data_IF_078336961737
#
_entry.id   IF_078336961737
#
_cell.length_a   1.000
_cell.length_b   1.000
_cell.length_c   1.000
_cell.angle_alpha   90.00
_cell.angle_beta   90.00
_cell.angle_gamma   90.00
#
_symmetry.space_group_name_H-M   'P 1'
#
loop_
_entity.id
_entity.type
_entity.pdbx_description
1 polymer ?
#
# COMPACT_ATOMS: atom_id res chain seq x y z
N UNK A 1 34.23 39.02 40.27
CA UNK A 1 33.72 37.74 40.14
C UNK A 1 33.65 36.94 38.51
N UNK A 2 34.34 36.61 37.94
CA UNK A 2 33.91 36.56 36.38
C UNK A 2 32.69 35.35 36.34
N UNK A 3 31.67 36.28 35.32
CA UNK A 3 30.74 36.00 34.43
C UNK A 3 31.27 35.93 33.06
N UNK A 4 31.29 35.48 32.35
CA UNK A 4 30.58 35.16 30.69
C UNK A 4 31.45 34.60 30.05
N UNK A 5 30.80 32.71 29.60
CA UNK A 5 31.02 32.32 28.63
C UNK A 5 30.06 31.53 28.11
N UNK A 6 28.44 31.58 28.47
CA UNK A 6 27.18 31.06 27.96
C UNK A 6 27.02 31.51 26.49
N UNK A 7 27.41 32.91 26.70
CA UNK A 7 26.35 33.82 25.69
C UNK A 7 26.75 33.05 24.42
N UNK A 8 27.55 32.82 23.95
CA UNK A 8 28.36 33.00 22.13
C UNK A 8 28.11 31.43 21.93
N UNK A 9 27.80 30.13 22.23
CA UNK A 9 27.44 28.91 21.99
C UNK A 9 25.76 28.82 21.82
N UNK A 10 25.10 29.50 22.72
CA UNK A 10 23.47 29.70 22.79
C UNK A 10 23.44 30.19 21.03
N UNK A 11 23.64 31.51 21.23
CA UNK A 11 23.46 32.15 20.14
C UNK A 11 24.07 31.44 18.45
N UNK A 12 24.90 30.86 18.32
CA UNK A 12 25.58 29.69 17.17
C UNK A 12 24.24 28.51 17.22
N UNK A 13 24.18 28.06 18.08
CA UNK A 13 22.96 26.86 18.16
C UNK A 13 21.80 27.62 17.76
N UNK A 14 21.11 28.56 18.66
CA UNK A 14 19.93 29.60 17.93
C UNK A 14 19.73 29.76 16.49
N UNK A 15 20.69 30.30 15.94
CA UNK A 15 20.57 30.48 14.65
C UNK A 15 21.25 29.51 13.42
N UNK A 16 21.49 28.42 14.38
CA UNK A 16 21.49 26.99 13.22
C UNK A 16 20.00 26.12 13.26
N UNK A 17 19.43 26.52 14.53
CA UNK A 17 17.99 25.58 14.39
C UNK A 17 17.30 27.06 13.59
N UNK A 18 17.21 28.01 13.86
CA UNK A 18 16.62 29.22 12.89
C UNK A 18 16.80 28.71 11.34
N UNK A 19 17.79 28.65 10.95
CA UNK A 19 18.40 28.35 9.70
C UNK A 19 17.48 27.13 9.37
N UNK A 20 17.88 26.28 10.15
CA UNK A 20 17.52 24.63 9.64
C UNK A 20 15.63 24.59 9.94
N UNK A 21 15.19 25.24 10.65
CA UNK A 21 13.95 25.45 10.30
C UNK A 21 13.12 26.12 9.67
N UNK A 22 13.63 27.21 8.61
CA UNK A 22 13.10 27.86 7.68
C UNK A 22 13.55 27.15 6.56
N UNK A 23 14.45 26.20 6.67
CA UNK A 23 14.80 25.52 5.10
C UNK A 23 14.04 24.38 5.54
N UNK A 24 13.43 23.72 6.35
CA UNK A 24 12.29 22.76 6.22
C UNK A 24 11.03 23.19 6.01
N UNK A 25 10.46 24.55 6.59
CA UNK A 25 9.21 25.24 6.13
C UNK A 25 9.56 25.39 4.63
N UNK A 26 10.63 25.85 4.67
CA UNK A 26 10.29 26.13 2.71
C UNK A 26 10.33 24.67 1.89
N UNK A 27 10.43 24.02 2.18
CA UNK A 27 10.66 22.41 1.47
C UNK A 27 8.81 21.83 1.51
N UNK A 28 8.20 22.23 2.84
CA UNK A 28 7.02 21.95 3.16
C UNK A 28 6.16 22.75 2.16
N UNK A 29 6.12 24.05 1.98
CA UNK A 29 5.80 25.29 1.09
C UNK A 29 6.33 25.04 -0.15
N UNK A 30 6.91 24.62 -0.60
CA UNK A 30 6.99 24.19 -2.37
C UNK A 30 6.72 22.76 -2.70
N UNK A 31 5.80 22.38 -1.94
CA UNK A 31 4.98 21.14 -2.74
C UNK A 31 3.98 21.36 -3.73
N UNK A 32 4.49 21.55 -4.64
CA UNK A 32 3.51 21.83 -6.18
C UNK A 32 1.82 20.77 -5.20
N UNK A 33 1.14 22.23 -5.83
CA UNK A 33 -0.82 21.64 -5.39
C UNK A 33 -1.08 20.40 -6.05
N UNK A 34 -0.84 18.79 -5.52
CA UNK A 34 -1.30 17.90 -5.99
C UNK A 34 -2.56 18.39 -6.28
N UNK A 35 -3.05 18.13 -7.58
CA UNK A 35 -4.59 18.31 -7.92
C UNK A 35 -4.90 16.79 -6.94
N UNK A 36 -6.13 17.16 -6.25
CA UNK A 36 -6.79 16.24 -5.58
C UNK A 36 -7.42 15.51 -6.93
N UNK A 37 -7.03 14.79 -7.51
CA UNK A 37 -7.58 13.24 -7.60
C UNK A 37 -7.97 13.21 -6.60
N UNK A 38 -9.61 12.65 -6.13
CA UNK A 38 -10.30 12.00 -5.28
C UNK A 38 -9.63 11.17 -4.64
N UNK A 39 -8.72 11.56 -3.16
CA UNK A 39 -8.01 10.40 -2.24
C UNK A 39 -8.91 8.93 -2.38
N UNK A 40 -9.08 8.69 -3.28
CA UNK A 40 -9.56 6.85 -2.91
C UNK A 40 -8.09 6.83 -2.44
N UNK A 41 -7.66 6.62 -0.80
CA UNK A 41 -6.75 6.31 0.27
C UNK A 41 -7.30 5.11 -0.28
N UNK A 42 -6.03 4.51 -1.28
CA UNK A 42 -6.12 2.70 -1.03
C UNK A 42 -6.09 2.71 0.70
N UNK A 43 -6.63 1.75 0.95
CA UNK A 43 -6.63 1.31 2.29
C UNK A 43 -4.98 0.86 2.96
N UNK A 44 -4.72 1.58 3.97
CA UNK A 44 -3.56 1.12 4.49
C UNK A 44 -3.22 0.05 4.64
N UNK A 45 -2.19 -0.55 3.07
CA UNK A 45 -1.52 -2.10 3.13
C UNK A 45 -0.48 -2.10 3.80
N UNK A 46 -0.57 -3.00 4.52
CA UNK A 46 0.97 -3.26 4.95
C UNK A 46 1.94 -3.85 4.10
N UNK A 47 3.05 -4.09 4.46
CA UNK A 47 4.06 -4.42 3.17
C UNK A 47 3.66 -5.65 2.97
N UNK A 48 3.33 -6.27 1.75
CA UNK A 48 3.00 -7.78 1.15
C UNK A 48 4.05 -8.80 1.86
N UNK A 49 3.49 -9.82 2.34
CA UNK A 49 4.22 -10.99 3.07
C UNK A 49 4.54 -11.71 1.90
N UNK A 50 4.22 -12.30 1.20
CA UNK A 50 3.49 -12.94 -0.32
C UNK A 50 3.26 -12.27 -1.30
N UNK A 51 3.26 -12.45 -2.66
CA UNK A 51 2.90 -12.16 -3.80
C UNK A 51 2.61 -12.92 -4.73
N UNK A 52 1.42 -13.37 -5.04
CA UNK A 52 1.05 -14.29 -6.56
C UNK A 52 0.71 -13.72 -7.59
N UNK A 53 1.05 -13.45 -8.45
CA UNK A 53 0.55 -13.33 -9.97
C UNK A 53 -0.05 -13.98 -11.08
N UNK A 54 -1.28 -13.84 -11.15
CA UNK A 54 -2.04 -14.84 -12.27
C UNK A 54 -2.09 -14.63 -13.29
N UNK A 55 -0.70 -14.73 -13.91
CA UNK A 55 0.19 -14.74 -15.15
C UNK A 55 -0.32 -16.31 -15.85
N UNK A 56 0.00 -15.88 -17.23
CA UNK A 56 -0.08 -17.16 -18.16
C UNK A 56 0.67 -18.30 -17.23
N UNK A 57 0.63 -19.23 -16.92
CA UNK A 57 1.57 -20.52 -16.76
C UNK A 57 1.97 -20.66 -15.22
N UNK A 58 1.22 -19.66 -14.24
CA UNK A 58 1.24 -19.32 -12.78
C UNK A 58 0.83 -20.55 -12.40
N UNK A 59 1.21 -21.11 -11.41
CA UNK A 59 0.75 -22.04 -10.64
C UNK A 59 -0.58 -21.82 -10.08
N UNK A 60 -1.65 -23.17 -10.45
CA UNK A 60 -2.99 -22.72 -8.80
C UNK A 60 -2.30 -22.12 -8.05
N UNK A 61 -3.61 -21.19 -7.68
CA UNK A 61 -3.65 -20.19 -6.12
C UNK A 61 -3.55 -21.20 -4.89
N UNK A 62 -4.60 -21.98 -5.03
CA UNK A 62 -4.79 -22.82 -4.20
C UNK A 62 -3.36 -23.81 -3.64
N UNK A 63 -2.61 -23.88 -4.64
CA UNK A 63 -1.50 -24.95 -4.50
C UNK A 63 0.04 -23.66 -4.30
N UNK A 64 -0.11 -22.79 -4.14
CA UNK A 64 0.52 -21.40 -4.01
C UNK A 64 0.03 -21.01 -2.19
N UNK A 65 -1.07 -20.93 -1.98
CA UNK A 65 -1.58 -20.95 -0.85
C UNK A 65 -1.41 -21.70 0.09
N UNK A 66 -1.25 -23.30 0.24
CA UNK A 66 -0.50 -24.37 1.05
C UNK A 66 0.45 -23.86 0.95
N UNK A 67 1.44 -23.46 0.19
CA UNK A 67 2.86 -23.05 0.33
C UNK A 67 3.67 -22.44 1.52
N UNK A 68 2.11 -21.39 1.59
CA UNK A 68 2.38 -19.97 3.26
C UNK A 68 1.97 -20.22 4.15
N UNK A 69 2.60 -19.97 5.04
CA UNK A 69 2.52 -19.83 6.50
C UNK A 69 0.84 -19.55 6.88
N UNK A 70 -0.12 -20.24 7.42
CA UNK A 70 -1.25 -20.00 7.78
C UNK A 70 -0.95 -19.23 9.12
N UNK A 71 -1.55 -18.11 9.06
CA UNK A 71 -1.70 -16.63 10.07
C UNK A 71 -3.33 -16.43 10.31
N UNK A 72 -3.86 -16.49 11.03
CA UNK A 72 -5.24 -15.70 11.71
C UNK A 72 -5.10 -14.37 11.16
N UNK A 73 -3.95 -13.94 11.00
CA UNK A 73 -3.99 -12.32 10.99
C UNK A 73 -3.59 -11.92 9.51
N UNK A 74 -3.01 -13.05 8.77
CA UNK A 74 -3.46 -12.43 7.46
C UNK A 74 -4.51 -11.98 6.23
N UNK A 75 -4.36 -11.29 5.91
CA UNK A 75 -5.13 -10.59 4.75
C UNK A 75 -5.06 -11.28 3.78
N UNK A 76 -6.38 -11.88 2.94
CA UNK A 76 -5.89 -12.27 1.11
C UNK A 76 -6.51 -10.97 0.91
N UNK A 77 -5.58 -10.44 0.15
CA UNK A 77 -6.24 -9.54 -0.73
C UNK A 77 -5.91 -9.50 -2.26
N UNK A 78 -7.14 -9.74 -3.43
CA UNK A 78 -7.28 -9.98 -4.89
C UNK A 78 -7.49 -8.56 -5.16
N UNK A 79 -6.46 -8.19 -6.42
CA UNK A 79 -6.34 -7.22 -6.85
C UNK A 79 -6.77 -7.44 -8.54
N UNK A 80 -7.86 -7.06 -9.16
CA UNK A 80 -8.01 -7.06 -10.40
C UNK A 80 -7.64 -5.99 -11.18
N UNK A 81 -7.29 -5.44 -12.85
CA UNK A 81 -6.84 -4.48 -13.44
C UNK A 81 -8.05 -4.59 -14.53
N UNK A 82 -8.22 -3.69 -14.74
CA UNK A 82 -9.57 -3.40 -15.96
C UNK A 82 -8.97 -1.80 -16.70
N UNK A 83 -9.13 -2.02 -18.22
CA UNK A 83 -8.53 -1.36 -19.30
C UNK A 83 -10.01 -0.53 -19.66
N UNK A 84 -9.78 0.33 -20.36
CA UNK A 84 -10.84 1.21 -20.83
C UNK A 84 -12.20 0.86 -21.83
N UNK A 85 -11.93 -0.64 -21.82
CA UNK A 85 -12.70 -1.13 -23.02
C UNK A 85 -14.09 -1.64 -22.55
N UNK A 86 -15.17 -1.62 -23.09
CA UNK A 86 -16.31 -1.96 -22.87
C UNK A 86 -16.79 -2.93 -22.06
N UNK A 87 -17.25 -3.41 -21.01
CA UNK A 87 -17.06 -4.75 -20.14
C UNK A 87 -15.76 -4.98 -19.65
N UNK A 88 -15.07 -4.90 -19.34
CA UNK A 88 -13.89 -4.91 -19.01
C UNK A 88 -13.19 -4.95 -17.17
N UNK A 89 -14.18 -3.92 -16.79
CA UNK A 89 -14.63 -3.86 -15.38
C UNK A 89 -15.23 -5.23 -14.92
N UNK A 90 -16.02 -5.66 -15.42
CA UNK A 90 -16.94 -6.92 -15.60
C UNK A 90 -15.90 -8.15 -15.09
N UNK A 91 -15.62 -8.13 -16.58
CA UNK A 91 -14.16 -9.10 -17.11
C UNK A 91 -13.42 -9.22 -15.84
N UNK A 92 -12.99 -8.28 -15.14
CA UNK A 92 -11.86 -7.81 -13.84
C UNK A 92 -12.61 -8.81 -12.88
N UNK A 93 -14.06 -8.30 -12.52
CA UNK A 93 -14.39 -8.34 -11.11
C UNK A 93 -14.89 -10.39 -11.45
N UNK A 94 -15.23 -10.99 -12.80
CA UNK A 94 -15.11 -12.24 -12.97
C UNK A 94 -14.24 -12.93 -12.26
N UNK A 95 -12.53 -12.31 -13.27
CA UNK A 95 -11.55 -12.83 -12.19
C UNK A 95 -11.25 -12.96 -11.01
N UNK A 96 -11.53 -12.12 -10.18
CA UNK A 96 -11.82 -11.65 -9.08
C UNK A 96 -12.30 -12.62 -8.44
N UNK A 97 -13.36 -13.10 -8.75
CA UNK A 97 -14.13 -13.94 -8.32
C UNK A 97 -14.14 -15.66 -8.37
N UNK A 98 -13.30 -15.84 -9.75
CA UNK A 98 -12.61 -16.94 -9.98
C UNK A 98 -11.30 -17.42 -8.61
N UNK A 99 -10.89 -16.00 -8.82
CA UNK A 99 -9.58 -16.68 -7.82
C UNK A 99 -9.72 -16.92 -6.45
N UNK A 100 -10.86 -16.09 -6.09
CA UNK A 100 -11.87 -16.37 -4.25
C UNK A 100 -12.46 -17.55 -4.54
N UNK A 101 -13.03 -17.65 -5.69
CA UNK A 101 -13.17 -19.53 -5.51
C UNK A 101 -12.45 -20.53 -5.60
N UNK A 102 -11.09 -20.54 -6.30
CA UNK A 102 -9.75 -20.67 -6.43
C UNK A 102 -9.03 -21.23 -4.93
N UNK A 103 -9.01 -19.90 -4.04
CA UNK A 103 -8.81 -19.59 -3.21
C UNK A 103 -8.93 -20.87 -1.84
N UNK A 104 -10.43 -20.94 -2.24
CA UNK A 104 -11.32 -21.76 -0.87
C UNK A 104 -11.25 -21.75 0.28
N UNK A 105 -10.86 -22.52 1.27
CA UNK A 105 -11.17 -22.25 2.84
C UNK A 105 -10.05 -20.84 2.74
N UNK A 106 -9.21 -20.76 2.42
CA UNK A 106 -8.41 -19.42 2.88
C UNK A 106 -8.53 -18.10 2.36
N UNK A 107 -9.42 -17.87 1.21
CA UNK A 107 -10.28 -16.80 0.78
C UNK A 107 -11.21 -16.33 1.33
N UNK A 108 -11.73 -16.85 2.46
CA UNK A 108 -13.08 -16.73 3.04
C UNK A 108 -13.30 -15.34 3.71
N UNK A 109 -12.23 -14.42 4.15
CA UNK A 109 -12.51 -13.14 4.10
C UNK A 109 -11.68 -12.19 3.50
N UNK A 110 -11.37 -12.83 2.34
CA UNK A 110 -10.21 -12.53 1.27
C UNK A 110 -11.12 -10.70 0.41
N UNK A 111 -10.57 -9.72 0.78
CA UNK A 111 -10.12 -8.45 0.14
C UNK A 111 -10.82 -8.59 -1.11
N UNK A 112 -11.39 -8.05 -1.59
CA UNK A 112 -11.84 -7.87 -3.70
C UNK A 112 -11.18 -6.46 -3.83
N UNK A 113 -10.13 -6.02 -4.89
CA UNK A 113 -9.91 -4.77 -5.42
C UNK A 113 -10.13 -5.00 -6.90
N UNK A 114 -11.05 -3.99 -7.61
CA UNK A 114 -11.37 -3.73 -9.02
C UNK A 114 -11.07 -2.38 -9.35
N UNK A 115 -9.84 -2.16 -10.15
CA UNK A 115 -8.86 -0.95 -10.06
C UNK A 115 -8.70 -0.77 -11.44
N UNK A 116 -8.65 0.33 -12.23
CA UNK A 116 -8.24 0.70 -13.66
C UNK A 116 -6.75 0.21 -13.10
N UNK A 117 -6.44 -0.17 -14.50
CA UNK A 117 -5.12 -0.59 -15.15
C UNK A 117 -4.82 -1.84 -16.14
N UNK A 118 -3.56 -2.38 -16.06
CA UNK A 118 -3.27 -3.33 -16.84
C UNK A 118 -2.10 -4.50 -15.91
N UNK A 119 -1.99 -5.81 -16.97
CA UNK A 119 -1.91 -6.18 -16.46
C UNK A 119 -2.05 -7.41 -15.51
N UNK A 120 -2.03 -8.76 -15.16
CA UNK A 120 -2.96 -9.83 -14.74
C UNK A 120 -2.98 -9.28 -13.51
N UNK A 121 -4.12 -10.18 -12.61
CA UNK A 121 -4.73 -10.28 -11.59
C UNK A 121 -3.63 -10.47 -10.68
N UNK A 122 -3.87 -9.61 -9.12
CA UNK A 122 -2.52 -9.80 -8.81
C UNK A 122 -3.17 -10.41 -6.78
N UNK A 123 -2.58 -11.25 -6.40
CA UNK A 123 -3.21 -11.73 -4.73
C UNK A 123 -2.34 -11.47 -3.88
N UNK A 124 -2.64 -10.73 -2.79
CA UNK A 124 -1.26 -10.67 -1.60
C UNK A 124 -2.16 -10.84 -0.96
N UNK A 125 -0.76 -11.51 0.84
CA UNK A 125 -0.96 -11.43 1.65
C UNK A 125 -0.25 -10.63 2.31
N UNK A 126 -1.39 -10.38 3.02
CA UNK A 126 -0.15 -8.61 4.54
C UNK A 126 -1.34 -9.10 5.03
N UNK A 127 -0.13 -8.81 6.90
CA UNK A 127 -0.56 -8.53 8.13
C UNK A 127 -2.01 -7.43 8.24
N UNK A 128 -2.61 -7.17 7.49
CA UNK A 128 -3.71 -6.17 7.50
C UNK A 128 -5.50 -7.06 8.26
N UNK A 129 -5.24 -6.52 9.32
CA UNK A 129 -6.28 -7.54 10.56
C UNK A 129 -7.71 -6.72 9.91
N UNK A 130 -8.70 -7.30 9.02
CA UNK A 130 -9.89 -7.08 8.77
C UNK A 130 -11.00 -6.52 10.04
N UNK A 131 -11.30 -5.36 9.91
CA UNK A 131 -12.05 -4.59 10.65
C UNK A 131 -13.74 -6.10 11.10
N UNK A 132 -13.54 -6.45 12.39
CA UNK A 132 -14.63 -7.40 12.54
C UNK A 132 -15.95 -6.91 12.54
#
# INVERSE_FOLDING_TARGET
MKGTSSFGWQTSLADLALILFMLSAASLHNRPASQAKADLHASAQSEPLAVYHAAAGAPPLDMWLEQQAADPRQQLTITARYGAAPGARDAALAEAARLLAEAGAHGRAARIVVEPGAGPARVALAYDVPER
#
